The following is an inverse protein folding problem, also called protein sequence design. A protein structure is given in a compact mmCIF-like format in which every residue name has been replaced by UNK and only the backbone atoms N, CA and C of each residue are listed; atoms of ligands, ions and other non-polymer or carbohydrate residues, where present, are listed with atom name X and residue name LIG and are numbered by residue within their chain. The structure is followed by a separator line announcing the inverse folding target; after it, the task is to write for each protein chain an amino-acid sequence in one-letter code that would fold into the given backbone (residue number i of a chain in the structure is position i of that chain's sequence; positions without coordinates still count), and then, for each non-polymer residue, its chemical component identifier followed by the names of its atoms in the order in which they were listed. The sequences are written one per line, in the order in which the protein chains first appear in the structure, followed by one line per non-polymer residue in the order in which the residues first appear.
data_IF_961172386609
#
_entry.id   IF_961172386609
#
_cell.length_a   1.000
_cell.length_b   1.000
_cell.length_c   1.000
_cell.angle_alpha   90.00
_cell.angle_beta   90.00
_cell.angle_gamma   90.00
#
_symmetry.space_group_name_H-M   'P 1'
#
loop_
_entity.id
_entity.type
_entity.pdbx_description
1 polymer ?
#
# COMPACT_ATOMS: atom_id res chain seq x y z
N UNK A 1 21.03 -0.61 -0.95
CA UNK A 1 20.54 -0.16 0.05
C UNK A 1 21.37 0.81 1.23
N UNK A 2 20.63 2.30 1.35
CA UNK A 2 21.58 3.03 2.64
C UNK A 2 20.45 3.34 4.08
N UNK A 3 21.55 3.10 4.71
CA UNK A 3 21.05 3.59 6.28
C UNK A 3 21.26 4.42 6.76
N UNK A 4 20.58 5.87 7.32
CA UNK A 4 21.18 7.04 7.93
C UNK A 4 21.10 7.25 9.31
N UNK A 5 22.06 7.67 9.94
CA UNK A 5 22.29 7.65 11.22
C UNK A 5 20.50 8.09 11.69
N UNK A 6 20.28 8.91 10.98
CA UNK A 6 18.67 9.36 11.73
C UNK A 6 17.38 7.72 11.42
N UNK A 7 18.44 6.66 11.25
CA UNK A 7 17.27 5.29 11.31
C UNK A 7 16.70 5.41 9.59
N UNK A 8 16.56 6.56 8.43
CA UNK A 8 15.89 6.14 7.49
C UNK A 8 16.73 5.50 6.16
N UNK A 9 15.87 4.56 5.91
CA UNK A 9 16.45 3.57 5.02
C UNK A 9 15.85 4.05 3.26
N UNK A 10 17.05 4.08 2.22
CA UNK A 10 17.21 4.50 1.05
C UNK A 10 17.67 3.14 0.12
N UNK A 11 16.17 3.08 -0.76
CA UNK A 11 17.09 2.07 -1.75
C UNK A 11 17.10 2.42 -3.08
N UNK A 12 18.67 2.48 -3.36
CA UNK A 12 18.91 2.46 -5.08
C UNK A 12 18.95 1.47 -6.14
N UNK A 13 18.33 1.53 -7.25
CA UNK A 13 18.40 0.79 -8.00
C UNK A 13 19.57 0.93 -9.14
N UNK A 14 20.62 0.76 -9.26
CA UNK A 14 21.89 0.62 -9.60
C UNK A 14 22.29 -0.21 -10.72
N UNK A 15 22.07 0.38 -11.81
CA UNK A 15 22.71 -0.26 -12.89
C UNK A 15 24.33 0.53 -13.50
N UNK A 16 24.85 -0.55 -13.92
CA UNK A 16 25.71 -0.56 -14.43
C UNK A 16 26.14 -0.02 -15.66
N UNK A 17 27.21 1.18 -15.87
CA UNK A 17 27.25 1.70 -17.40
C UNK A 17 28.56 2.60 -16.92
N UNK A 18 29.01 2.34 -18.53
CA UNK A 18 30.50 2.46 -18.46
C UNK A 18 31.01 3.79 -18.23
N UNK A 19 29.98 5.28 -18.62
CA UNK A 19 30.44 6.40 -17.99
C UNK A 19 28.76 6.57 -17.17
N UNK A 20 28.91 6.63 -16.20
CA UNK A 20 27.90 7.49 -14.75
C UNK A 20 27.32 8.44 -15.09
N UNK A 21 26.14 9.20 -15.14
CA UNK A 21 25.69 10.37 -15.32
C UNK A 21 25.98 11.00 -14.06
N UNK A 22 26.21 10.52 -12.90
CA UNK A 22 26.22 11.20 -11.65
C UNK A 22 27.20 10.20 -11.13
N UNK A 23 28.37 10.93 -10.34
CA UNK A 23 29.40 10.68 -9.82
C UNK A 23 29.03 10.46 -8.13
N UNK A 24 28.81 11.58 -7.83
CA UNK A 24 27.99 12.14 -6.58
C UNK A 24 26.52 12.25 -6.15
N UNK A 25 26.12 11.35 -5.34
CA UNK A 25 24.83 11.90 -5.04
C UNK A 25 24.75 12.27 -3.49
N UNK A 26 24.36 13.49 -3.58
CA UNK A 26 23.56 13.72 -1.99
C UNK A 26 22.41 13.79 -1.88
N UNK A 27 21.88 13.26 -0.88
CA UNK A 27 20.98 13.08 -0.04
C UNK A 27 19.61 14.10 -0.36
N UNK A 28 20.08 14.99 -0.13
CA UNK A 28 19.54 16.37 -0.54
C UNK A 28 18.67 16.47 -2.07
N UNK A 29 19.18 15.93 -2.61
CA UNK A 29 18.88 15.69 -3.98
C UNK A 29 17.31 14.93 -4.59
N UNK A 30 17.16 13.94 -3.17
CA UNK A 30 16.06 13.29 -3.24
C UNK A 30 15.21 13.31 -2.63
N UNK A 31 15.50 14.69 -1.99
CA UNK A 31 14.39 15.31 -0.89
C UNK A 31 13.44 16.17 -1.51
N UNK A 32 14.10 16.36 -3.01
CA UNK A 32 13.36 17.28 -3.82
C UNK A 32 12.15 17.12 -4.32
N UNK A 33 11.26 17.08 -3.69
CA UNK A 33 9.60 17.88 -3.86
C UNK A 33 9.40 18.49 -2.37
N UNK A 34 9.56 19.84 -2.24
CA UNK A 34 9.68 20.58 -1.40
C UNK A 34 8.10 20.48 -0.59
N UNK A 35 7.97 19.76 0.23
CA UNK A 35 6.43 19.46 0.96
C UNK A 35 7.32 18.93 2.37
N UNK A 36 8.13 18.35 2.93
CA UNK A 36 8.73 18.30 4.40
C UNK A 36 8.39 19.05 5.65
N UNK A 37 7.63 19.95 5.36
CA UNK A 37 7.51 20.91 6.65
C UNK A 37 6.39 20.37 7.34
N UNK A 38 6.59 19.81 8.60
CA UNK A 38 5.38 19.84 9.77
C UNK A 38 4.67 18.48 9.24
N UNK A 39 4.91 17.56 8.55
CA UNK A 39 4.03 15.95 9.19
C UNK A 39 4.60 15.42 10.04
N UNK A 40 3.37 14.95 10.96
CA UNK A 40 3.94 13.94 12.08
C UNK A 40 4.55 12.38 11.92
N UNK A 41 5.59 12.33 11.99
CA UNK A 41 6.29 11.27 11.76
C UNK A 41 5.97 9.88 11.20
N UNK A 42 5.13 9.72 10.61
CA UNK A 42 4.78 8.41 10.41
C UNK A 42 3.91 8.13 9.27
N UNK A 43 3.81 8.91 8.04
CA UNK A 43 4.09 8.59 6.40
C UNK A 43 5.10 9.05 5.79
N UNK A 44 5.08 7.00 5.70
CA UNK A 44 6.50 7.15 4.24
C UNK A 44 5.67 6.65 2.75
N UNK A 45 6.37 7.18 2.15
CA UNK A 45 5.89 6.89 0.98
C UNK A 45 7.28 5.85 0.44
N UNK A 46 6.86 4.60 0.01
CA UNK A 46 7.22 3.76 -0.62
C UNK A 46 7.55 3.38 -1.95
N UNK A 47 8.75 3.33 -2.90
CA UNK A 47 8.85 3.26 -4.16
C UNK A 47 9.29 2.00 -4.00
N UNK A 48 8.82 1.02 -4.69
CA UNK A 48 9.28 -0.86 -4.86
C UNK A 48 9.87 -1.15 -5.81
N UNK A 49 8.95 -0.80 -6.95
CA UNK A 49 9.49 -0.73 -8.61
C UNK A 49 9.37 -0.08 -9.63
N UNK A 50 10.03 0.04 -10.94
CA UNK A 50 9.71 1.00 -12.03
C UNK A 50 8.10 0.87 -12.39
N UNK A 51 7.80 2.13 -12.78
CA UNK A 51 6.56 2.19 -12.81
C UNK A 51 6.63 2.05 -14.94
N UNK A 52 6.33 0.64 -15.17
CA UNK A 52 6.56 0.78 -16.86
C UNK A 52 6.57 1.82 -17.86
N UNK A 53 5.51 1.84 -17.65
CA UNK A 53 4.88 2.99 -18.60
C UNK A 53 4.03 4.27 -17.69
N UNK A 54 4.20 4.46 -16.86
CA UNK A 54 3.42 5.67 -16.09
C UNK A 54 3.97 6.46 -15.53
N UNK A 55 3.98 7.67 -15.71
CA UNK A 55 4.67 9.14 -15.07
C UNK A 55 4.03 8.98 -13.23
N UNK A 56 5.68 8.89 -12.27
CA UNK A 56 5.49 8.88 -11.39
C UNK A 56 4.68 10.02 -10.62
N UNK A 57 4.84 10.88 -11.20
CA UNK A 57 3.98 12.20 -10.60
C UNK A 57 2.73 11.63 -10.86
N UNK A 58 2.04 11.07 -12.46
CA UNK A 58 0.73 11.12 -12.07
C UNK A 58 0.14 10.10 -11.16
N UNK A 59 0.77 8.90 -10.92
CA UNK A 59 0.37 7.59 -10.48
C UNK A 59 0.54 8.32 -8.91
N UNK A 60 1.40 9.60 -8.42
CA UNK A 60 1.53 9.97 -7.09
C UNK A 60 0.17 10.78 -6.81
N UNK A 61 -0.18 11.83 -7.85
CA UNK A 61 -0.95 12.68 -7.78
C UNK A 61 -2.71 11.76 -7.86
N UNK A 62 -2.81 10.72 -8.13
CA UNK A 62 -3.94 10.01 -8.11
C UNK A 62 -4.25 9.65 -6.64
N UNK A 63 -2.89 8.65 -6.34
CA UNK A 63 -2.87 8.07 -5.12
C UNK A 63 -3.30 9.69 -3.76
N UNK A 64 -2.45 10.70 -3.91
CA UNK A 64 -3.24 11.74 -2.97
C UNK A 64 -4.65 12.25 -3.71
N UNK A 65 -5.27 12.49 -4.59
CA UNK A 65 -6.49 12.92 -4.76
C UNK A 65 -7.27 11.51 -3.99
N UNK A 66 -7.48 10.39 -3.82
CA UNK A 66 -7.82 9.09 -3.54
C UNK A 66 -7.68 9.53 -2.13
N UNK A 67 -6.58 9.56 -1.72
CA UNK A 67 -6.42 9.56 -0.19
C UNK A 67 -7.22 11.25 0.65
N UNK A 68 -6.75 11.95 -0.15
CA UNK A 68 -7.53 13.22 0.01
C UNK A 68 -9.68 13.39 0.20
N UNK A 69 -10.17 12.39 -0.72
CA UNK A 69 -11.17 12.47 -1.07
C UNK A 69 -11.86 11.71 -0.13
N UNK A 70 -10.97 10.50 0.65
CA UNK A 70 -11.05 9.89 1.54
C UNK A 70 -13.06 9.61 1.51
N UNK A 71 -13.30 9.01 0.86
CA UNK A 71 -14.72 8.60 0.44
C UNK A 71 -14.79 6.96 1.00
N UNK A 72 -15.94 6.35 1.65
CA UNK A 72 -15.63 5.00 1.78
C UNK A 72 -17.18 4.32 0.85
N UNK A 73 -16.50 4.04 -0.17
CA UNK A 73 -16.85 3.35 -1.37
C UNK A 73 -17.62 1.50 -1.06
N UNK A 74 -16.68 1.11 -0.64
CA UNK A 74 -16.32 -0.45 -0.29
C UNK A 74 -16.61 -0.21 1.15
N UNK A 75 -18.32 -0.92 1.72
CA UNK A 75 -18.17 -0.76 3.15
C UNK A 75 -18.23 -2.49 3.76
N UNK A 76 -18.53 -3.63 2.29
CA UNK A 76 -18.59 -5.17 3.11
C UNK A 76 -16.81 -5.80 3.11
N UNK A 77 -15.77 -5.17 3.15
CA UNK A 77 -14.50 -5.68 2.99
C UNK A 77 -13.79 -5.17 4.40
N UNK A 78 -13.12 -5.76 5.12
CA UNK A 78 -12.69 -5.50 6.28
C UNK A 78 -12.99 -6.77 7.31
N UNK A 79 -11.96 -6.72 8.02
CA UNK A 79 -11.55 -7.09 9.25
C UNK A 79 -11.71 -6.23 10.51
N UNK A 80 -12.26 -6.72 11.56
CA UNK A 80 -11.96 -6.34 12.74
C UNK A 80 -11.86 -6.79 14.52
N UNK A 81 -10.84 -7.36 15.02
CA UNK A 81 -9.89 -8.26 16.15
C UNK A 81 -9.35 -7.49 16.59
N UNK A 82 -9.30 -7.35 18.42
CA UNK A 82 -8.24 -7.20 19.08
C UNK A 82 -8.46 -5.52 19.16
N UNK A 83 -9.86 -4.75 18.92
CA UNK A 83 -9.97 -3.43 19.07
C UNK A 83 -9.57 -2.70 17.84
N UNK A 84 -8.70 -3.42 17.10
CA UNK A 84 -8.06 -3.01 15.42
C UNK A 84 -9.23 -2.77 14.25
N UNK A 85 -9.85 -2.32 13.34
CA UNK A 85 -10.40 -2.40 12.74
C UNK A 85 -9.75 -2.32 11.27
N UNK A 86 -9.49 -2.96 10.16
CA UNK A 86 -9.07 -2.55 8.90
C UNK A 86 -9.80 -2.90 7.65
N UNK A 87 -9.62 -2.65 6.57
CA UNK A 87 -10.61 -1.98 5.44
C UNK A 87 -10.10 -1.62 4.53
N UNK A 88 -10.87 -1.81 3.45
CA UNK A 88 -10.63 -1.25 2.42
C UNK A 88 -12.10 -0.45 2.09
N UNK A 89 -11.32 0.86 1.79
CA UNK A 89 -12.44 2.35 1.69
C UNK A 89 -12.68 2.24 0.07
N UNK A 90 -11.71 1.99 -0.95
CA UNK A 90 -11.79 2.14 -2.02
C UNK A 90 -11.15 1.45 -2.72
N UNK A 91 -11.28 1.35 -3.80
CA UNK A 91 -10.78 0.44 -5.36
C UNK A 91 -10.90 0.94 -6.42
N UNK A 92 -9.89 1.44 -7.10
CA UNK A 92 -10.22 2.49 -8.46
C UNK A 92 -8.86 1.89 -9.31
N UNK A 93 -9.36 2.14 -10.51
CA UNK A 93 -8.22 1.78 -11.35
C UNK A 93 -7.95 3.03 -12.57
N UNK A 94 -6.68 3.04 -13.06
CA UNK A 94 -6.33 3.18 -14.20
C UNK A 94 -5.00 3.07 -14.82
N UNK A 95 -5.40 2.68 -16.39
CA UNK A 95 -4.11 2.45 -17.18
C UNK A 95 -4.24 0.66 -16.46
N UNK A 96 -3.17 0.18 -16.14
CA UNK A 96 -2.31 -0.61 -15.84
C UNK A 96 -2.32 -1.13 -14.34
N UNK A 97 -2.92 -0.01 -13.50
CA UNK A 97 -3.05 -0.14 -11.98
C UNK A 97 -4.19 0.17 -11.76
N UNK A 98 -4.03 -0.94 -10.38
CA UNK A 98 -5.07 -0.51 -9.47
C UNK A 98 -4.91 -0.01 -8.20
N UNK A 99 -5.62 1.04 -7.96
CA UNK A 99 -5.11 1.72 -6.70
C UNK A 99 -6.18 1.43 -5.05
N UNK A 100 -5.47 0.67 -4.30
CA UNK A 100 -6.03 0.23 -2.93
C UNK A 100 -6.28 1.44 -2.00
N UNK A 101 -7.20 1.84 -1.50
CA UNK A 101 -7.70 2.73 -0.33
C UNK A 101 -7.94 1.97 0.70
N UNK A 102 -6.78 1.73 1.87
CA UNK A 102 -6.84 1.01 2.98
C UNK A 102 -7.09 2.01 4.30
N UNK A 103 -7.62 1.78 5.15
CA UNK A 103 -7.87 2.52 6.60
C UNK A 103 -7.67 1.44 7.56
N UNK A 104 -6.50 1.86 8.49
CA UNK A 104 -6.56 0.91 9.89
C UNK A 104 -7.17 2.15 10.98
N UNK A 105 -8.03 1.28 11.80
CA UNK A 105 -8.76 2.07 12.49
C UNK A 105 -7.91 1.39 14.11
N UNK A 106 -7.82 2.11 14.96
CA UNK A 106 -7.14 1.67 16.49
C UNK A 106 -8.10 2.25 17.53
N UNK A 107 -9.40 0.82 18.40
CA UNK A 107 -9.92 1.57 18.92
C UNK A 107 -9.82 0.95 20.38
N UNK A 108 -8.55 0.87 20.60
CA UNK A 108 -7.51 0.39 21.95
C UNK A 108 -7.00 1.78 22.28
N UNK A 109 -6.94 1.38 23.39
CA UNK A 109 -5.40 2.57 24.17
C UNK A 109 -4.09 1.99 23.69
N UNK A 110 -3.96 1.06 23.43
CA UNK A 110 -2.49 0.30 22.84
C UNK A 110 -1.97 0.64 21.40
N UNK A 111 -1.12 1.38 21.21
CA UNK A 111 -0.75 1.66 20.24
C UNK A 111 -0.63 0.26 19.25
N UNK A 112 -0.69 0.23 17.67
CA UNK A 112 -0.63 -0.56 16.56
C UNK A 112 0.70 -0.85 15.81
N UNK A 113 1.46 -1.00 16.06
CA UNK A 113 2.57 -0.66 15.13
C UNK A 113 2.86 -1.70 14.21
N UNK A 114 2.83 -1.33 12.88
CA UNK A 114 2.61 -2.35 11.59
C UNK A 114 4.01 -2.62 11.14
N UNK A 115 4.32 -4.07 11.35
CA UNK A 115 5.24 -4.34 10.92
C UNK A 115 5.26 -4.61 9.31
N UNK A 116 4.71 -5.35 8.58
CA UNK A 116 4.53 -5.58 6.85
C UNK A 116 3.31 -5.28 6.74
N UNK A 117 2.59 -5.15 4.94
CA UNK A 117 1.54 -5.54 4.89
C UNK A 117 1.74 -6.06 3.34
N UNK A 118 1.07 -7.47 2.80
CA UNK A 118 0.95 -8.13 2.43
C UNK A 118 -0.44 -8.38 1.61
N UNK A 119 -0.05 -8.17 -0.06
CA UNK A 119 -1.12 -8.68 -1.07
C UNK A 119 -0.71 -9.98 -1.29
N UNK A 120 -1.81 -10.93 -1.42
CA UNK A 120 -1.24 -12.46 -1.79
C UNK A 120 -2.77 -13.20 -2.56
N UNK A 121 -2.85 -13.56 -3.39
CA UNK A 121 -3.62 -14.31 -4.41
C UNK A 121 -3.22 -16.01 -3.93
N UNK A 122 -4.73 -16.56 -3.37
CA UNK A 122 -4.73 -17.90 -2.26
C UNK A 122 -5.80 -18.47 -3.38
N UNK A 123 -5.67 -19.88 -2.92
CA UNK A 123 -7.22 -20.78 -3.40
C UNK A 123 -8.48 -20.53 -2.29
N UNK A 124 -9.55 -20.59 -2.75
CA UNK A 124 -10.21 -20.46 -1.77
C UNK A 124 -11.02 -21.32 -1.07
N UNK A 125 -10.37 -22.71 -1.88
CA UNK A 125 -10.39 -24.33 -0.84
C UNK A 125 -9.09 -24.81 -0.75
N UNK A 126 -9.06 -25.07 0.57
CA UNK A 126 -7.76 -25.50 0.64
C UNK A 126 -8.08 -27.14 1.15
N UNK A 127 -7.85 -28.00 0.28
CA UNK A 127 -7.35 -29.43 0.09
C UNK A 127 -6.33 -29.84 0.99
N UNK A 128 -6.63 -30.86 2.21
CA UNK A 128 -6.43 -31.63 2.86
C UNK A 128 -4.75 -31.85 2.66
N UNK A 129 -4.42 -31.68 1.50
CA UNK A 129 -2.88 -32.78 1.34
C UNK A 129 -2.11 -31.97 -0.46
N UNK A 130 -3.06 -30.80 -0.45
CA UNK A 130 -2.12 -30.03 -1.78
C UNK A 130 -1.72 -28.99 -1.20
N UNK A 131 -0.03 -28.93 -1.74
CA UNK A 131 0.11 -27.52 -1.39
C UNK A 131 -0.30 -26.38 -2.16
N UNK A 132 -0.47 -25.24 -0.86
CA UNK A 132 -0.92 -24.04 -1.23
C UNK A 132 -0.51 -23.39 -2.09
N UNK A 133 -0.85 -23.17 -3.57
CA UNK A 133 -0.34 -22.20 -4.04
C UNK A 133 -0.33 -20.67 -3.76
N UNK A 134 0.96 -19.83 -3.47
CA UNK A 134 0.57 -18.42 -2.94
C UNK A 134 0.94 -17.79 -3.97
N UNK A 135 0.13 -16.33 -4.69
CA UNK A 135 1.02 -15.44 -5.25
C UNK A 135 1.11 -14.42 -4.86
N UNK A 136 2.20 -13.54 -3.99
CA UNK A 136 2.21 -12.49 -4.20
C UNK A 136 2.61 -11.74 -4.58
N UNK A 137 1.49 -10.40 -4.60
CA UNK A 137 1.41 -9.43 -5.31
C UNK A 137 2.09 -8.19 -4.40
N UNK A 138 3.03 -7.28 -5.23
CA UNK A 138 4.06 -6.46 -4.49
C UNK A 138 3.23 -5.12 -4.78
N UNK A 139 3.29 -4.46 -4.02
CA UNK A 139 2.53 -2.85 -4.22
C UNK A 139 4.27 -2.38 -5.25
N UNK A 140 3.63 -1.50 -6.32
CA UNK A 140 4.59 -0.26 -6.51
C UNK A 140 4.61 0.80 -6.56
N UNK A 141 3.80 1.34 -5.65
CA UNK A 141 4.45 2.64 -4.84
C UNK A 141 3.30 2.65 -2.87
N UNK A 142 3.09 3.11 -2.71
CA UNK A 142 2.23 3.24 -1.23
C UNK A 142 2.16 5.15 -0.63
N UNK A 143 1.13 5.53 -0.29
CA UNK A 143 0.95 6.61 0.34
C UNK A 143 0.66 6.80 1.09
N UNK A 144 1.22 7.62 2.13
CA UNK A 144 0.67 7.43 3.66
C UNK A 144 1.00 6.21 4.10
N UNK A 145 2.05 5.24 3.49
CA UNK A 145 2.12 4.04 4.32
C UNK A 145 2.75 4.35 5.91
N UNK A 146 0.95 3.56 7.22
CA UNK A 146 1.09 3.50 8.07
C UNK A 146 2.13 2.72 8.74
N UNK A 147 3.25 3.26 9.81
CA UNK A 147 3.79 2.47 10.53
C UNK A 147 3.22 2.25 11.90
N UNK A 148 2.59 3.56 12.12
CA UNK A 148 2.02 2.93 13.67
C UNK A 148 0.28 3.28 13.78
N UNK A 149 -0.41 2.97 14.30
CA UNK A 149 -1.61 3.74 14.29
C UNK A 149 -2.17 3.89 16.19
N UNK A 150 -1.64 5.17 16.74
CA UNK A 150 -2.05 5.32 17.91
C UNK A 150 -3.34 4.64 18.28
N UNK A 151 -3.55 4.48 19.79
CA UNK A 151 -4.64 4.61 20.86
C UNK A 151 -5.56 5.54 20.31
N UNK A 152 -6.80 4.91 20.07
CA UNK A 152 -7.84 6.24 19.21
C UNK A 152 -7.96 6.65 18.34
N UNK A 153 -7.03 5.95 17.29
CA UNK A 153 -6.41 6.85 15.78
C UNK A 153 -7.27 6.22 14.59
N UNK A 154 -6.72 6.64 13.46
CA UNK A 154 -7.36 6.18 12.21
C UNK A 154 -6.08 7.16 11.23
N UNK A 155 -6.06 6.32 10.44
CA UNK A 155 -5.00 6.55 9.75
C UNK A 155 -5.64 5.38 8.01
N UNK A 156 -5.22 6.01 7.12
CA UNK A 156 -5.56 5.59 5.78
C UNK A 156 -3.83 5.65 4.86
N UNK A 157 -4.36 4.70 4.02
CA UNK A 157 -3.41 4.60 3.01
C UNK A 157 -3.52 4.08 1.83
N UNK A 158 -2.99 4.39 0.73
CA UNK A 158 -3.15 4.05 -0.45
C UNK A 158 -2.15 3.35 -1.27
N UNK A 159 -2.17 2.06 -1.73
CA UNK A 159 -1.36 1.33 -2.50
C UNK A 159 -1.30 1.44 -3.79
N UNK A 160 -0.87 1.38 -4.67
CA UNK A 160 -0.30 1.34 -5.89
C UNK A 160 0.14 -0.23 -6.26
N UNK A 161 -0.92 -1.13 -7.24
CA UNK A 161 -0.67 -2.39 -7.39
C UNK A 161 -0.54 -2.61 -8.99
N UNK A 162 0.22 -3.17 -9.59
CA UNK A 162 0.10 -3.54 -11.16
C UNK A 162 -1.36 -4.22 -10.63
N UNK A 163 -1.50 -4.45 -12.44
CA UNK A 163 -3.06 -4.84 -13.11
C UNK A 163 -3.28 -6.54 -12.80
N UNK A 164 -3.92 -7.12 -12.11
CA UNK A 164 -4.23 -8.47 -11.68
C UNK A 164 -5.52 -8.65 -11.65
N UNK A 165 -5.61 -9.89 -12.59
CA UNK A 165 -6.67 -10.61 -12.29
C UNK A 165 -6.92 -11.83 -11.01
N UNK A 166 -8.16 -11.86 -10.59
CA UNK A 166 -8.46 -13.54 -9.96
C UNK A 166 -9.19 -14.38 -10.17
N UNK A 167 -8.46 -15.73 -10.46
CA UNK A 167 -9.50 -17.04 -10.63
C UNK A 167 -10.93 -17.27 -10.02
N UNK A 168 -11.70 -17.80 -10.44
CA UNK A 168 -12.92 -17.90 -9.77
C UNK A 168 -12.66 -18.82 -8.28
N UNK A 169 -11.49 -19.61 -8.71
CA UNK A 169 -11.28 -20.91 -7.63
C UNK A 169 -10.04 -19.93 -6.84
N UNK A 170 -9.60 -18.87 -6.42
CA UNK A 170 -9.05 -18.10 -6.01
C UNK A 170 -9.54 -16.85 -5.05
N UNK A 171 -8.59 -16.46 -4.12
CA UNK A 171 -9.10 -14.60 -4.01
C UNK A 171 -7.50 -13.95 -3.27
N UNK A 172 -7.74 -12.74 -3.36
CA UNK A 172 -6.79 -12.06 -3.03
C UNK A 172 -7.39 -11.77 -1.60
N UNK A 173 -6.06 -12.00 -0.71
CA UNK A 173 -5.80 -12.00 0.54
C UNK A 173 -4.47 -10.85 1.08
N UNK A 174 -5.38 -9.53 1.46
CA UNK A 174 -4.61 -8.64 2.18
C UNK A 174 -4.33 -8.65 3.87
N UNK A 175 -3.26 -8.96 4.14
CA UNK A 175 -3.13 -9.00 5.59
C UNK A 175 -1.96 -7.77 5.86
N UNK A 176 -2.46 -7.43 7.54
CA UNK A 176 -1.38 -6.62 7.94
C UNK A 176 -0.85 -7.19 9.05
N UNK A 177 0.52 -6.83 9.85
CA UNK A 177 1.10 -7.60 10.74
C UNK A 177 1.21 -6.77 11.76
N UNK A 178 1.37 -7.22 13.05
CA UNK A 178 2.00 -5.82 13.80
C UNK A 178 3.25 -6.17 14.51
N UNK A 179 4.24 -5.47 14.11
CA UNK A 179 5.10 -5.89 15.05
C UNK A 179 5.52 -6.33 16.42
N UNK A 180 6.57 -7.64 16.66
CA UNK A 180 6.46 -8.23 17.64
C UNK A 180 5.10 -8.08 18.46
N UNK A 181 3.80 -8.59 17.82
CA UNK A 181 2.78 -8.55 18.50
C UNK A 181 1.77 -9.94 18.11
N UNK A 182 0.45 -9.73 18.31
CA UNK A 182 -0.11 -11.12 17.83
C UNK A 182 -1.31 -10.35 17.04
N UNK A 183 -1.87 -9.20 16.88
CA UNK A 183 -3.18 -8.75 16.72
C UNK A 183 -3.28 -8.45 14.98
N UNK A 184 -2.64 -9.11 14.26
CA UNK A 184 -2.49 -9.58 12.96
C UNK A 184 -3.84 -8.94 12.12
N UNK A 185 -4.40 -8.66 11.13
CA UNK A 185 -5.54 -8.00 10.56
C UNK A 185 -5.38 -8.64 9.27
N UNK A 186 -6.29 -9.35 8.66
CA UNK A 186 -6.99 -9.54 6.82
C UNK A 186 -8.02 -9.38 6.48
N UNK A 187 -8.02 -9.36 5.13
CA UNK A 187 -9.29 -9.32 4.69
C UNK A 187 -9.28 -10.00 3.17
N UNK A 188 -10.29 -10.38 3.09
CA UNK A 188 -10.51 -10.75 1.22
C UNK A 188 -11.10 -9.91 0.22
N UNK A 189 -10.58 -10.13 -0.68
CA UNK A 189 -10.89 -9.22 -2.09
C UNK A 189 -10.89 -10.68 -3.25
N UNK A 190 -12.18 -10.67 -4.07
CA UNK A 190 -12.92 -11.20 -4.64
C UNK A 190 -12.89 -10.84 -5.92
N UNK A 191 -12.91 -11.34 -7.11
CA UNK A 191 -12.54 -11.11 -8.84
C UNK A 191 -13.73 -9.99 -8.54
N UNK A 192 -14.98 -10.21 -8.26
CA UNK A 192 -16.05 -9.41 -8.46
C UNK A 192 -15.76 -8.10 -8.14
N UNK A 193 -15.16 -8.21 -6.70
CA UNK A 193 -14.86 -6.57 -6.13
C UNK A 193 -13.54 -5.91 -6.99
N UNK A 194 -12.90 -6.70 -7.81
CA UNK A 194 -11.36 -5.80 -8.42
C UNK A 194 -12.55 -5.23 -10.17
N UNK A 195 -13.13 -6.14 -10.65
CA UNK A 195 -13.83 -5.74 -11.55
C UNK A 195 -15.22 -3.98 -11.79
N UNK A 196 -15.23 -4.27 -10.15
CA UNK A 196 -15.86 -3.43 -9.78
C UNK A 196 -15.34 -1.66 -9.39
N UNK A 197 -14.14 -1.82 -9.55
CA UNK A 197 -12.84 -0.45 -9.47
C UNK A 197 -13.70 0.40 -10.25
N UNK A 198 -13.65 1.19 -9.40
CA UNK A 198 -13.83 2.78 -10.17
C UNK A 198 -12.82 3.34 -11.00
N UNK A 199 -13.21 3.93 -12.33
CA UNK A 199 -11.97 4.79 -12.48
C UNK A 199 -11.62 6.21 -12.29
N UNK A 200 -10.34 6.45 -12.29
CA UNK A 200 -10.54 7.54 -11.88
C UNK A 200 -10.88 8.93 -12.84
N UNK A 201 -11.27 8.47 -13.75
CA UNK A 201 -12.32 9.42 -14.27
C UNK A 201 -13.33 9.92 -13.82
N UNK A 202 -14.23 9.47 -12.82
CA UNK A 202 -14.74 9.60 -11.63
C UNK A 202 -14.74 10.46 -10.58
N UNK A 203 -13.20 10.64 -10.01
CA UNK A 203 -12.57 11.40 -9.29
C UNK A 203 -12.59 12.88 -10.26
N UNK A 204 -12.73 13.46 -9.40
CA UNK A 204 -12.70 14.90 -10.07
C UNK A 204 -11.29 15.14 -8.95
N UNK A 205 -10.14 15.38 -9.95
CA UNK A 205 -8.86 15.10 -9.38
C UNK A 205 -9.00 17.05 -9.44
N UNK A 206 -8.53 17.29 -8.65
CA UNK A 206 -8.48 18.85 -8.12
C UNK A 206 -7.37 18.90 -7.75
#
# INVERSE_FOLDING_TARGET
SVITEDGNFYTFNVKYADEPLLLNVEMCDFIHDGESVNRPNNAMEIYLTELDNESPRLVRLIMKSVYENDKRRIRHIGCKRFGIQYLLKGLYTHNDLLYFHTQVKNSSNVPFDVDFITFKVVDKKVMKRTAMQEQVIYPLRAYNYVTRANGSDSECTVFALPKFTIPDDKKLVVEMYEKQGGRHQSFEVVNEDLVRAETINELKVR
#
